data_IF_664048101890
#
_entry.id   IF_664048101890
#
_cell.length_a   1.000
_cell.length_b   1.000
_cell.length_c   1.000
_cell.angle_alpha   90.00
_cell.angle_beta   90.00
_cell.angle_gamma   90.00
#
_symmetry.space_group_name_H-M   'P 1'
#
loop_
_entity.id
_entity.type
_entity.pdbx_description
1 polymer ?
#
# COMPACT_ATOMS: atom_id res chain seq x y z
N UNK A 1 -11.04 9.99 9.45
CA UNK A 1 -10.23 9.26 8.85
C UNK A 1 -9.26 9.85 8.67
N UNK A 2 -8.54 8.74 9.69
CA UNK A 2 -7.30 9.00 9.89
C UNK A 2 -6.58 8.62 8.61
N UNK A 3 -5.67 9.55 8.17
CA UNK A 3 -5.01 9.89 6.86
C UNK A 3 -2.99 9.77 7.43
N UNK A 4 -3.16 8.38 7.31
CA UNK A 4 -1.30 8.68 7.30
C UNK A 4 -0.10 8.83 6.33
N UNK A 5 0.39 9.60 6.71
CA UNK A 5 1.52 10.73 5.38
C UNK A 5 2.76 9.48 5.30
N UNK A 6 3.10 9.28 4.34
CA UNK A 6 4.28 8.10 4.28
C UNK A 6 5.20 8.79 3.26
N UNK A 7 6.47 9.19 4.05
CA UNK A 7 8.04 9.81 3.45
C UNK A 7 8.70 8.82 2.96
N UNK A 8 8.92 8.74 1.51
CA UNK A 8 10.24 7.86 1.21
C UNK A 8 10.95 8.06 0.18
N UNK A 9 11.76 7.53 -0.23
CA UNK A 9 13.18 7.88 -1.09
C UNK A 9 12.59 6.93 -2.05
N UNK A 10 13.26 7.89 -3.49
CA UNK A 10 12.95 7.14 -4.65
C UNK A 10 13.84 5.11 -4.34
N UNK A 11 13.39 4.40 -4.71
CA UNK A 11 13.71 2.90 -4.89
C UNK A 11 13.21 2.23 -3.30
N UNK A 12 12.91 3.14 -2.50
CA UNK A 12 12.43 2.53 -1.58
C UNK A 12 11.45 1.65 -1.54
N UNK A 13 11.28 0.88 -0.22
CA UNK A 13 10.53 -0.53 -0.18
C UNK A 13 9.49 -0.09 0.93
N UNK A 14 8.33 0.05 1.00
CA UNK A 14 7.04 0.12 2.02
C UNK A 14 6.44 -1.39 2.28
N UNK A 15 6.37 -1.68 3.34
CA UNK A 15 5.57 -2.35 4.02
C UNK A 15 4.54 -2.18 4.58
N UNK A 16 2.99 -2.61 4.57
CA UNK A 16 2.04 -2.09 5.33
C UNK A 16 2.02 -3.55 6.04
N UNK A 17 2.13 -3.56 7.43
CA UNK A 17 1.80 -4.85 8.08
C UNK A 17 0.20 -4.47 8.04
N UNK A 18 -0.77 -5.21 7.33
CA UNK A 18 -1.99 -5.35 7.95
C UNK A 18 -2.48 -6.69 7.15
N UNK A 19 -3.07 -7.08 8.34
CA UNK A 19 -3.62 -8.42 8.12
C UNK A 19 -4.90 -8.47 7.25
N UNK A 20 -4.90 -8.49 5.64
CA UNK A 20 -5.80 -8.19 4.54
C UNK A 20 -5.55 -8.96 3.00
N UNK A 21 -6.21 -9.43 3.07
CA UNK A 21 -6.72 -10.13 1.53
C UNK A 21 -7.22 -9.50 1.01
N UNK A 22 -6.12 -8.79 -0.30
CA UNK A 22 -6.49 -8.05 -1.02
C UNK A 22 -6.97 -8.23 -2.37
N UNK A 23 -7.77 -7.77 -3.55
CA UNK A 23 -7.80 -8.09 -4.34
C UNK A 23 -7.87 -6.53 -5.22
N UNK A 24 -6.36 -7.01 -5.76
CA UNK A 24 -6.05 -5.86 -6.23
C UNK A 24 -6.14 -5.51 -7.59
N UNK A 25 -6.37 -4.30 -8.21
CA UNK A 25 -6.66 -3.58 -9.30
C UNK A 25 -6.03 -2.79 -9.55
N UNK A 26 -5.08 -2.35 -10.00
CA UNK A 26 -4.56 -1.27 -10.43
C UNK A 26 -2.53 -1.14 -10.98
N UNK A 27 -2.20 -0.24 -11.16
CA UNK A 27 -0.96 0.38 -11.89
C UNK A 27 0.11 -1.01 -11.04
N UNK A 28 -0.03 -0.75 -9.76
CA UNK A 28 1.22 -1.66 -9.16
C UNK A 28 1.32 -3.03 -8.70
N UNK A 29 0.05 -3.82 -9.38
CA UNK A 29 -0.13 -5.13 -9.41
C UNK A 29 1.80 -5.98 -9.82
N UNK A 30 2.18 -5.15 -10.37
CA UNK A 30 3.37 -6.09 -10.76
C UNK A 30 5.16 -5.51 -9.57
N UNK A 31 4.77 -4.95 -9.22
CA UNK A 31 5.61 -3.99 -7.90
C UNK A 31 5.13 -4.36 -6.38
N UNK A 32 3.88 -5.28 -6.16
CA UNK A 32 2.98 -5.34 -5.28
C UNK A 32 3.39 -6.84 -4.35
N UNK A 33 3.60 -7.69 -3.43
CA UNK A 33 4.21 -8.76 -2.51
C UNK A 33 3.10 -8.61 -1.67
N UNK A 34 2.26 -9.34 -1.56
CA UNK A 34 1.16 -9.96 -0.47
C UNK A 34 2.04 -11.09 0.33
N UNK A 35 2.51 -10.88 1.55
CA UNK A 35 2.90 -11.51 2.42
C UNK A 35 1.24 -12.96 2.89
N UNK A 36 1.46 -13.78 2.58
CA UNK A 36 -0.27 -14.21 2.61
C UNK A 36 -0.08 -15.33 4.53
N UNK A 37 1.74 -15.24 5.15
CA UNK A 37 1.37 -15.61 6.23
C UNK A 37 1.50 -14.69 7.53
N UNK A 38 1.44 -13.41 6.77
CA UNK A 38 1.27 -12.32 7.85
C UNK A 38 0.06 -11.15 7.24
N UNK A 39 -0.26 -11.52 6.16
CA UNK A 39 -1.30 -10.40 5.35
C UNK A 39 -0.24 -9.27 5.03
N UNK A 40 0.64 -8.94 5.33
CA UNK A 40 1.26 -7.55 5.15
C UNK A 40 2.18 -7.58 3.32
N UNK A 41 1.09 -6.15 2.98
CA UNK A 41 1.31 -5.78 2.00
C UNK A 41 2.84 -4.97 1.58
N UNK A 42 3.95 -5.46 0.61
CA UNK A 42 4.62 -4.74 0.58
C UNK A 42 4.62 -4.17 -0.58
N UNK A 43 5.38 -2.92 -0.96
CA UNK A 43 5.18 -1.94 -2.65
C UNK A 43 6.51 -1.90 -2.47
N UNK A 44 7.02 -2.55 -3.49
CA UNK A 44 8.61 -2.43 -3.38
C UNK A 44 9.13 -1.27 -4.83
N UNK A 45 9.95 -0.88 -5.26
CA UNK A 45 10.69 -0.16 -5.95
C UNK A 45 9.88 1.21 -6.61
N UNK A 46 9.29 2.03 -5.45
CA UNK A 46 8.52 3.40 -5.67
C UNK A 46 9.51 4.16 -6.06
N UNK A 47 8.80 4.63 -7.35
CA UNK A 47 9.25 6.16 -8.25
C UNK A 47 8.51 7.12 -7.51
N UNK A 48 9.52 8.28 -8.07
CA UNK A 48 8.43 9.81 -7.76
C UNK A 48 7.37 9.94 -8.05
N UNK A 49 7.06 9.12 -9.67
CA UNK A 49 6.00 9.10 -10.16
C UNK A 49 5.12 8.43 -9.45
N UNK A 50 5.10 7.65 -8.48
CA UNK A 50 4.27 7.06 -7.47
C UNK A 50 3.73 7.97 -6.38
N UNK A 51 4.47 8.93 -6.21
CA UNK A 51 3.83 10.01 -5.12
C UNK A 51 2.21 10.50 -5.18
N UNK A 52 1.26 10.25 -4.25
CA UNK A 52 0.11 10.37 -4.38
C UNK A 52 -0.99 9.86 -3.07
N UNK A 53 -2.38 10.09 -3.57
CA UNK A 53 -3.19 9.40 -2.48
C UNK A 53 -3.44 8.25 -2.41
N UNK A 54 -3.07 7.08 -1.98
CA UNK A 54 -3.68 5.63 -1.99
C UNK A 54 -4.24 5.16 -0.90
N UNK A 55 -5.51 4.90 -1.70
CA UNK A 55 -6.89 3.97 -0.87
C UNK A 55 -6.13 2.87 -0.99
N UNK A 56 -6.68 2.11 0.31
CA UNK A 56 -6.46 0.73 0.56
C UNK A 56 -8.12 0.21 1.33
N UNK A 57 -8.65 -0.45 0.13
CA UNK A 57 -9.43 -1.40 0.36
C UNK A 57 -9.51 -2.54 0.68
N UNK A 58 -9.57 -3.00 2.27
CA UNK A 58 -9.82 -3.83 2.76
C UNK A 58 -11.46 -4.88 2.72
N UNK A 59 -11.35 -5.87 2.37
CA UNK A 59 -12.69 -6.80 2.39
C UNK A 59 -12.03 -7.79 2.79
N UNK A 60 -12.52 -8.07 3.75
CA UNK A 60 -12.91 -9.15 4.89
C UNK A 60 -14.38 -9.43 5.44
N UNK A 61 -15.33 -9.59 6.94
CA UNK A 61 -16.14 -9.70 7.71
C UNK A 61 -16.82 -8.61 7.00
N UNK A 62 -16.01 -7.54 7.07
CA UNK A 62 -16.35 -6.07 7.50
C UNK A 62 -15.56 -4.93 6.50
N UNK A 63 -15.98 -4.35 5.58
CA UNK A 63 -14.88 -3.83 4.73
C UNK A 63 -14.49 -2.31 5.28
N UNK A 64 -13.27 -2.44 5.39
CA UNK A 64 -12.68 -1.33 5.85
C UNK A 64 -11.97 -0.66 4.68
N UNK A 65 -11.56 0.91 4.92
CA UNK A 65 -10.69 1.54 3.85
C UNK A 65 -9.44 2.20 4.98
N UNK A 66 -8.81 2.17 4.47
CA UNK A 66 -7.02 3.43 4.93
C UNK A 66 -6.85 4.23 3.37
N UNK A 67 -6.74 5.20 4.42
CA UNK A 67 -6.11 6.32 3.42
C UNK A 67 -4.61 6.56 3.76
N UNK A 68 -3.80 6.29 2.53
CA UNK A 68 -2.43 6.76 3.03
C UNK A 68 -2.25 7.82 1.71
N UNK A 69 -1.14 8.82 2.17
CA UNK A 69 -0.62 9.64 1.48
C UNK A 69 1.39 9.11 1.23
N UNK A 70 1.30 8.86 -0.32
CA UNK A 70 2.58 8.83 -0.48
C UNK A 70 3.08 10.09 -0.38
N UNK A 71 4.62 10.43 -0.18
CA UNK A 71 5.39 10.87 -1.03
C UNK A 71 6.72 10.70 -1.04
N UNK A 72 7.45 10.84 -2.28
CA UNK A 72 8.38 10.37 -2.30
C UNK A 72 9.43 11.08 -2.96
N UNK A 73 10.62 11.44 -2.50
CA UNK A 73 11.45 12.21 -2.61
C UNK A 73 12.63 12.03 -3.24
#
# INVERSE_FOLDING_TARGET
VDTEKVSVMEGDSVTLHTYVDTNQKGRMRDRLKLDHETGSLTITNINTTDSGVYRLQIISSRTSQKVFIVAVY
#
